data_IF_578233836278
#
_entry.id   IF_578233836278
#
_cell.length_a   1.000
_cell.length_b   1.000
_cell.length_c   1.000
_cell.angle_alpha   90.00
_cell.angle_beta   90.00
_cell.angle_gamma   90.00
#
_symmetry.space_group_name_H-M   'P 1'
#
loop_
_entity.id
_entity.type
_entity.pdbx_description
1 polymer ?
#
# COMPACT_ATOMS: atom_id res chain seq x y z
N UNK A 1 -11.30 -17.33 17.57
CA UNK A 1 -10.66 -18.04 16.27
C UNK A 1 -11.22 -19.17 15.73
N UNK A 2 -11.67 -20.49 16.32
CA UNK A 2 -12.41 -21.19 15.20
C UNK A 2 -13.34 -21.23 14.34
N UNK A 3 -13.97 -19.57 15.04
CA UNK A 3 -14.98 -19.73 13.85
C UNK A 3 -14.70 -19.00 13.08
N UNK A 4 -13.98 -18.24 13.06
CA UNK A 4 -12.87 -17.11 11.39
C UNK A 4 -12.08 -18.43 10.87
N UNK A 5 -11.84 -19.36 11.40
CA UNK A 5 -11.22 -20.58 10.25
C UNK A 5 -12.19 -21.17 9.50
N UNK A 6 -13.73 -21.16 10.14
CA UNK A 6 -14.69 -22.28 9.38
C UNK A 6 -15.11 -21.31 8.39
N UNK A 7 -15.23 -19.77 8.83
CA UNK A 7 -16.04 -18.87 7.33
C UNK A 7 -15.21 -17.62 6.75
N UNK A 8 -13.55 -17.56 7.42
CA UNK A 8 -12.65 -16.82 6.89
C UNK A 8 -11.22 -17.46 6.99
N UNK A 9 -10.96 -18.34 6.67
CA UNK A 9 -9.61 -18.95 6.49
C UNK A 9 -8.50 -18.33 6.05
N UNK A 10 -8.54 -17.53 5.39
CA UNK A 10 -7.51 -16.25 4.69
C UNK A 10 -7.25 -15.57 5.26
N UNK A 11 -8.46 -14.35 6.24
CA UNK A 11 -8.81 -13.80 7.48
C UNK A 11 -7.89 -14.08 8.59
N UNK A 12 -8.46 -15.58 9.13
CA UNK A 12 -7.61 -15.75 9.99
C UNK A 12 -6.15 -16.47 10.21
N UNK A 13 -5.74 -16.94 8.77
CA UNK A 13 -3.92 -17.11 8.52
C UNK A 13 -3.60 -15.96 8.75
N UNK A 14 -3.77 -14.88 7.93
CA UNK A 14 -3.08 -13.35 8.07
C UNK A 14 -2.90 -12.45 9.55
N UNK A 15 -4.06 -13.14 10.83
CA UNK A 15 -4.33 -12.31 11.87
C UNK A 15 -3.16 -13.19 12.56
N UNK A 16 -3.07 -14.85 12.31
CA UNK A 16 -2.04 -15.78 12.86
C UNK A 16 -0.09 -15.41 12.39
N UNK A 17 -0.39 -14.71 11.18
CA UNK A 17 0.75 -14.45 10.84
C UNK A 17 1.02 -12.97 11.00
N UNK A 18 0.75 -12.34 11.49
CA UNK A 18 0.91 -10.76 12.09
C UNK A 18 0.69 -11.42 14.23
N UNK A 19 0.23 -12.13 14.40
CA UNK A 19 0.72 -12.46 15.81
C UNK A 19 1.87 -12.88 16.43
N UNK A 20 2.22 -13.95 15.42
CA UNK A 20 3.33 -14.67 15.60
C UNK A 20 4.78 -13.40 15.31
N UNK A 21 4.37 -11.94 14.90
CA UNK A 21 5.93 -11.34 14.81
C UNK A 21 4.93 -10.01 15.52
N UNK A 22 4.93 -9.96 16.69
CA UNK A 22 4.36 -9.11 17.37
C UNK A 22 5.32 -7.55 17.75
N UNK A 23 6.73 -7.69 17.47
CA UNK A 23 7.36 -6.86 17.15
C UNK A 23 7.45 -6.02 15.71
N UNK A 24 7.37 -6.65 14.47
CA UNK A 24 6.99 -5.69 13.25
C UNK A 24 5.33 -5.59 13.39
N UNK A 25 4.83 -6.15 13.84
CA UNK A 25 3.26 -5.58 13.82
C UNK A 25 3.06 -4.38 14.41
N UNK A 26 4.43 -4.14 15.64
CA UNK A 26 3.89 -2.83 16.39
C UNK A 26 4.97 -1.96 15.53
N UNK A 27 6.19 -2.19 15.05
CA UNK A 27 6.53 -1.04 14.37
C UNK A 27 6.08 -0.84 13.08
N UNK A 28 5.41 -1.63 12.25
CA UNK A 28 4.44 -1.08 11.30
C UNK A 28 3.36 -0.51 11.91
N UNK A 29 2.51 -0.57 13.20
CA UNK A 29 1.29 0.06 13.28
C UNK A 29 2.39 1.75 14.02
N UNK A 30 3.39 1.63 14.58
CA UNK A 30 3.80 2.93 14.77
C UNK A 30 4.17 3.36 13.60
N UNK A 31 4.66 2.89 12.86
CA UNK A 31 5.13 3.81 11.73
C UNK A 31 3.63 4.24 11.16
N UNK A 32 2.48 3.45 11.05
CA UNK A 32 1.26 3.78 10.42
C UNK A 32 0.87 5.01 11.33
N UNK A 33 0.68 4.80 12.20
CA UNK A 33 0.74 6.15 13.40
C UNK A 33 1.16 7.43 13.05
N UNK A 34 2.37 7.36 13.08
CA UNK A 34 3.20 8.21 12.40
C UNK A 34 3.21 8.76 11.05
N UNK A 35 2.66 7.84 10.28
CA UNK A 35 2.72 8.52 8.75
C UNK A 35 0.97 9.32 8.49
N UNK A 36 0.00 8.71 9.13
CA UNK A 36 -1.14 9.30 9.25
C UNK A 36 -1.08 10.56 10.18
N UNK A 37 -0.26 10.50 11.39
CA UNK A 37 -0.05 12.03 12.02
C UNK A 37 0.75 12.83 10.91
N UNK A 38 1.46 12.50 10.80
CA UNK A 38 2.37 13.52 9.57
C UNK A 38 1.25 14.11 8.41
N UNK A 39 0.87 13.27 7.54
CA UNK A 39 -0.27 13.53 6.91
C UNK A 39 -1.36 14.55 7.05
N UNK A 40 -2.02 14.63 8.86
CA UNK A 40 -3.00 15.47 9.11
C UNK A 40 -2.43 16.48 9.77
N UNK A 41 -1.62 16.62 10.41
CA UNK A 41 -0.49 17.48 10.87
C UNK A 41 0.03 18.49 9.96
N UNK A 42 0.36 17.86 9.20
CA UNK A 42 1.19 18.93 7.75
C UNK A 42 0.60 18.64 6.54
N UNK A 43 -0.11 19.71 6.08
CA UNK A 43 -0.75 19.82 5.42
C UNK A 43 -0.25 20.16 4.20
N UNK A 44 1.12 20.63 4.26
CA UNK A 44 2.03 21.03 2.97
C UNK A 44 2.34 19.47 2.30
N UNK A 45 2.50 19.32 1.08
CA UNK A 45 3.21 18.42 -0.05
C UNK A 45 4.16 17.51 0.60
N UNK A 46 5.35 18.48 1.46
CA UNK A 46 6.17 17.41 2.14
C UNK A 46 5.62 16.61 3.44
N UNK A 47 4.78 16.88 4.22
CA UNK A 47 4.03 16.30 5.25
C UNK A 47 3.26 14.94 4.74
N UNK A 48 2.60 15.09 3.22
CA UNK A 48 1.85 14.37 2.71
C UNK A 48 2.51 13.27 1.74
N UNK A 49 3.79 13.93 1.28
CA UNK A 49 4.89 13.04 0.99
C UNK A 49 5.64 11.71 2.13
N UNK A 50 6.02 12.52 3.51
CA UNK A 50 6.28 11.65 4.76
C UNK A 50 5.41 10.86 5.13
N UNK A 51 4.46 11.13 5.41
CA UNK A 51 3.07 10.62 5.51
C UNK A 51 2.20 9.09 4.83
N UNK A 52 2.66 9.74 3.52
CA UNK A 52 2.33 8.26 2.77
C UNK A 52 3.61 7.59 2.29
N UNK A 53 4.46 7.95 2.55
CA UNK A 53 6.29 6.95 2.62
C UNK A 53 5.91 6.06 3.89
N UNK A 54 5.77 6.98 4.71
CA UNK A 54 5.35 5.59 5.98
C UNK A 54 4.66 4.85 6.50
N UNK A 55 3.18 5.38 5.41
CA UNK A 55 2.34 4.79 5.58
C UNK A 55 2.69 3.11 4.87
N UNK A 56 2.81 4.01 3.54
CA UNK A 56 4.10 2.42 2.55
C UNK A 56 4.72 1.51 3.32
N UNK A 57 5.65 2.46 4.17
CA UNK A 57 6.51 1.66 4.85
C UNK A 57 5.60 0.61 5.66
N UNK A 58 5.29 0.94 6.40
CA UNK A 58 3.23 0.08 7.52
C UNK A 58 3.37 -0.59 6.72
N UNK A 59 2.76 -0.64 5.45
CA UNK A 59 1.87 -1.95 4.83
C UNK A 59 2.68 -2.47 4.64
N UNK A 60 4.30 -2.63 4.77
CA UNK A 60 4.79 -3.79 4.12
C UNK A 60 5.05 -4.98 5.28
N UNK A 61 4.84 -4.54 7.00
CA UNK A 61 5.18 -5.40 7.97
C UNK A 61 3.11 -5.49 7.89
N UNK A 62 2.39 -5.27 7.75
CA UNK A 62 0.24 -5.26 7.74
C UNK A 62 0.00 -6.44 6.62
N UNK A 63 0.73 -6.09 5.28
CA UNK A 63 0.21 -7.01 4.10
C UNK A 63 1.45 -7.85 3.69
N UNK A 64 1.95 -8.89 4.86
CA UNK A 64 2.67 -9.89 4.46
C UNK A 64 2.14 -11.58 3.85
N UNK A 65 0.75 -11.54 4.70
CA UNK A 65 -0.12 -12.83 3.61
C UNK A 65 -0.85 -12.75 2.37
N UNK A 66 -0.91 -11.44 2.07
CA UNK A 66 -1.07 -10.53 0.91
C UNK A 66 0.06 -10.28 0.07
N UNK A 67 1.38 -10.12 0.26
CA UNK A 67 2.62 -10.37 -0.72
C UNK A 67 2.60 -12.21 -0.90
N UNK A 68 2.90 -12.76 -0.19
CA UNK A 68 2.83 -14.13 -0.05
C UNK A 68 1.93 -14.51 -1.03
N UNK A 69 0.76 -14.26 -1.14
CA UNK A 69 -0.17 -14.32 -1.83
C UNK A 69 -0.09 -14.30 -3.66
N UNK A 70 0.55 -13.37 -3.43
CA UNK A 70 0.74 -12.69 -4.51
C UNK A 70 1.71 -13.05 -5.64
N UNK A 71 2.75 -13.38 -5.17
CA UNK A 71 4.16 -13.72 -5.33
C UNK A 71 4.10 -15.66 -5.79
N UNK A 72 2.60 -15.81 -5.84
CA UNK A 72 2.80 -17.52 -5.84
C UNK A 72 2.50 -17.59 -7.69
N UNK A 73 3.30 -18.58 -8.24
CA UNK A 73 3.77 -18.96 -9.38
C UNK A 73 1.91 -18.58 -10.38
N UNK A 74 1.19 -19.52 -9.41
CA UNK A 74 -0.48 -18.86 -9.91
C UNK A 74 -1.30 -18.93 -8.83
N UNK A 75 -1.46 -18.09 -8.43
CA UNK A 75 -2.05 -16.92 -7.09
C UNK A 75 -4.15 -17.34 -7.09
N UNK A 76 -4.43 -18.10 -6.42
CA UNK A 76 -5.38 -18.73 -6.73
C UNK A 76 -5.68 -20.44 -7.30
N UNK A 77 -4.77 -20.93 -7.96
CA UNK A 77 -4.82 -22.28 -8.36
C UNK A 77 -5.13 -23.50 -6.95
N UNK A 78 -4.96 -23.00 -6.28
CA UNK A 78 -4.94 -23.94 -5.13
C UNK A 78 -5.97 -23.56 -4.19
N UNK A 79 -6.72 -22.48 -3.96
CA UNK A 79 -7.83 -22.18 -3.13
C UNK A 79 -9.31 -22.28 -3.75
N UNK A 80 -10.45 -22.95 -3.54
CA UNK A 80 -11.66 -22.96 -3.90
C UNK A 80 -12.42 -21.25 -3.74
N UNK A 81 -12.42 -20.78 -5.17
CA UNK A 81 -12.62 -19.33 -5.43
C UNK A 81 -11.58 -18.79 -6.44
N UNK A 82 -12.65 -17.89 -7.48
CA UNK A 82 -11.97 -16.78 -8.08
C UNK A 82 -10.85 -16.16 -7.38
N UNK A 83 -9.37 -15.81 -7.87
CA UNK A 83 -8.36 -15.07 -7.11
C UNK A 83 -8.77 -13.83 -7.16
N UNK A 84 -9.44 -12.87 -7.55
CA UNK A 84 -10.02 -11.99 -6.68
C UNK A 84 -10.35 -11.80 -5.82
N UNK A 85 -11.21 -12.94 -5.12
CA UNK A 85 -11.94 -13.31 -3.81
C UNK A 85 -11.05 -13.16 -3.08
N UNK A 86 -10.07 -14.21 -3.06
CA UNK A 86 -8.82 -14.17 -2.07
C UNK A 86 -8.05 -13.35 -2.05
N UNK A 87 -7.44 -12.61 -3.15
CA UNK A 87 -7.14 -10.86 -2.97
C UNK A 87 -7.66 -10.15 -2.03
N UNK A 88 -9.07 -10.04 -2.05
CA UNK A 88 -10.07 -9.48 -1.02
C UNK A 88 -9.61 -9.52 0.10
N UNK A 89 -9.97 -10.49 0.41
CA UNK A 89 -9.50 -11.51 2.05
C UNK A 89 -8.43 -11.12 2.75
N UNK A 90 -6.99 -10.93 1.51
CA UNK A 90 -5.82 -10.76 2.23
C UNK A 90 -5.63 -8.82 1.93
N UNK A 91 -6.88 -8.38 1.51
CA UNK A 91 -6.14 -7.30 1.42
C UNK A 91 -6.95 -6.77 2.94
N UNK A 92 -7.74 -7.38 3.31
CA UNK A 92 -8.45 -7.66 4.43
C UNK A 92 -7.59 -6.64 5.69
N UNK A 93 -6.63 -7.40 5.89
CA UNK A 93 -5.79 -7.37 7.20
C UNK A 93 -4.93 -5.99 6.89
N UNK A 94 -4.27 -5.24 5.76
CA UNK A 94 -3.55 -3.91 5.71
C UNK A 94 -4.61 -2.91 5.76
N UNK A 95 -5.69 -2.92 5.02
CA UNK A 95 -6.65 -2.29 4.94
C UNK A 95 -7.14 -1.94 6.37
N UNK A 96 -7.71 -3.01 7.07
CA UNK A 96 -7.59 -2.26 8.59
C UNK A 96 -6.37 -2.24 9.59
N UNK A 97 -5.80 -3.01 9.88
CA UNK A 97 -4.50 -2.28 10.18
C UNK A 97 -4.00 -0.59 10.17
N UNK A 98 -4.30 -0.23 8.72
CA UNK A 98 -3.94 1.42 7.98
C UNK A 98 -5.18 2.04 8.53
N UNK A 99 -6.74 1.54 8.50
CA UNK A 99 -7.34 2.05 8.82
C UNK A 99 -7.62 2.30 10.78
N UNK A 100 -6.94 1.76 11.26
CA UNK A 100 -6.55 1.63 12.52
C UNK A 100 -4.97 2.45 13.13
N UNK A 101 -4.49 2.85 12.46
CA UNK A 101 -3.18 3.47 12.49
C UNK A 101 -3.59 4.97 12.05
N UNK A 102 -4.63 5.28 11.11
CA UNK A 102 -4.77 6.66 10.82
C UNK A 102 -5.85 6.87 11.66
N UNK A 103 -6.90 6.01 12.45
CA UNK A 103 -7.94 6.64 13.21
C UNK A 103 -6.96 6.80 14.53
N UNK A 104 -6.07 5.95 15.11
CA UNK A 104 -5.28 6.55 16.44
C UNK A 104 -4.00 7.91 16.19
N UNK A 105 -4.13 7.93 14.45
CA UNK A 105 -3.31 9.38 14.04
C UNK A 105 -4.07 10.57 14.66
N UNK A 106 -5.13 10.36 14.14
CA UNK A 106 -6.74 11.60 13.96
C UNK A 106 -6.54 11.85 15.79
N UNK A 107 -6.81 11.06 16.80
CA UNK A 107 -7.23 11.37 18.30
C UNK A 107 -5.41 11.85 18.30
N UNK A 108 -4.65 11.55 18.34
CA UNK A 108 -3.51 12.27 18.46
C UNK A 108 -2.99 13.75 18.11
N UNK A 109 -3.69 13.61 16.72
CA UNK A 109 -3.27 14.85 16.19
C UNK A 109 -4.41 15.82 16.44
N UNK A 110 -5.72 15.72 17.17
CA UNK A 110 -6.86 16.10 17.72
C UNK A 110 -6.20 16.58 19.45
N UNK A 111 -5.66 15.76 20.09
CA UNK A 111 -5.28 16.14 20.72
C UNK A 111 -3.97 17.40 21.12
N UNK A 112 -3.68 17.31 20.18
CA UNK A 112 -2.64 17.95 19.88
C UNK A 112 -2.65 19.60 19.47
N UNK A 113 -4.03 19.66 18.99
CA UNK A 113 -4.66 20.46 18.77
C UNK A 113 -3.90 21.09 16.92
N UNK A 114 -3.81 19.72 16.11
CA UNK A 114 -3.46 19.94 14.47
C UNK A 114 -4.74 20.16 14.25
N UNK A 115 -4.70 21.30 13.41
CA UNK A 115 -6.09 21.69 13.02
C UNK A 115 -7.23 20.88 12.27
N UNK A 116 -8.69 21.25 12.15
CA UNK A 116 -9.25 19.91 11.41
C UNK A 116 -9.21 19.41 10.49
N UNK A 117 -8.76 18.15 10.21
CA UNK A 117 -7.62 17.64 8.77
C UNK A 117 -9.08 17.57 7.85
N UNK A 118 -8.23 17.21 6.64
CA UNK A 118 -8.52 17.08 5.41
C UNK A 118 -8.60 15.49 5.47
N UNK A 119 -9.86 14.58 5.73
CA UNK A 119 -9.79 13.14 6.32
C UNK A 119 -9.93 12.84 4.99
N UNK A 120 -10.03 13.31 4.34
CA UNK A 120 -10.96 12.53 2.60
C UNK A 120 -9.22 12.05 2.14
N UNK A 121 -8.40 13.29 1.82
CA UNK A 121 -7.25 13.02 1.77
C UNK A 121 -6.42 12.01 2.52
N UNK A 122 -6.26 11.50 3.30
CA UNK A 122 -5.53 10.81 4.49
C UNK A 122 -6.07 9.29 4.29
N UNK A 123 -7.40 9.40 4.60
CA UNK A 123 -7.91 8.10 3.96
C UNK A 123 -7.61 7.57 2.54
N UNK A 124 -7.62 8.62 1.54
CA UNK A 124 -7.40 8.08 0.17
C UNK A 124 -6.31 7.56 -0.22
N UNK A 125 -4.92 8.59 0.59
CA UNK A 125 -3.51 7.77 0.67
C UNK A 125 -3.42 6.79 1.25
N UNK A 126 -4.18 6.68 2.66
CA UNK A 126 -4.13 4.92 3.37
C UNK A 126 -4.78 4.11 2.28
N UNK A 127 -5.64 4.03 1.23
CA UNK A 127 -5.97 3.11 0.51
C UNK A 127 -5.24 3.14 -0.82
N UNK A 128 -4.85 4.20 -1.37
CA UNK A 128 -3.45 4.16 -2.27
C UNK A 128 -2.50 3.39 -1.94
N UNK A 129 -2.22 3.84 -0.63
CA UNK A 129 -0.71 2.68 -0.64
C UNK A 129 -1.22 1.43 -0.32
N UNK A 130 -2.18 0.74 -0.29
CA UNK A 130 -2.57 -0.53 0.18
C UNK A 130 -2.83 -1.39 -1.35
N UNK A 131 -3.19 -0.31 -2.34
CA UNK A 131 -3.25 -0.81 -3.50
C UNK A 131 -2.02 -1.13 -4.02
N UNK A 132 -0.90 0.14 -3.83
CA UNK A 132 0.26 -0.01 -4.93
C UNK A 132 1.24 -0.93 -3.83
N UNK A 133 0.88 -1.19 -2.87
CA UNK A 133 1.34 -2.68 -2.12
C UNK A 133 0.96 -3.71 -2.93
N UNK A 134 -0.38 -4.45 -3.47
CA UNK A 134 -0.40 -5.18 -3.69
C UNK A 134 -0.13 -5.19 -5.21
N UNK A 135 0.55 -3.77 -5.78
CA UNK A 135 0.40 -3.75 -7.32
C UNK A 135 1.91 -4.64 -7.20
N UNK A 136 2.81 -3.89 -6.21
CA UNK A 136 4.13 -4.18 -6.54
C UNK A 136 5.00 -5.75 -6.16
N UNK A 137 3.34 -6.45 -5.09
CA UNK A 137 3.70 -7.60 -4.57
C UNK A 137 3.18 -8.44 -6.39
N UNK A 138 2.32 -8.45 -7.20
CA UNK A 138 1.68 -9.06 -8.02
C UNK A 138 2.76 -8.88 -9.54
N UNK A 139 3.96 -8.33 -9.22
CA UNK A 139 4.94 -8.14 -9.80
C UNK A 139 6.49 -7.88 -9.64
N UNK A 140 6.84 -9.66 -8.85
CA UNK A 140 7.95 -9.16 -8.15
C UNK A 140 9.11 -9.78 -8.74
N UNK A 141 9.27 -10.04 -10.34
CA UNK A 141 10.43 -9.84 -10.90
C UNK A 141 10.08 -8.35 -11.66
N UNK A 142 11.58 -8.06 -12.33
CA UNK A 142 12.54 -7.27 -13.05
C UNK A 142 12.11 -8.23 -14.74
N UNK A 143 10.96 -7.07 -15.21
CA UNK A 143 11.26 -7.71 -16.49
C UNK A 143 12.52 -7.40 -17.39
N UNK A 144 12.84 -9.03 -18.40
CA UNK A 144 14.13 -8.85 -19.05
C UNK A 144 14.18 -7.55 -19.87
N UNK A 145 13.36 -7.38 -20.25
CA UNK A 145 13.15 -5.79 -20.96
C UNK A 145 13.88 -4.67 -20.16
N UNK A 146 14.18 -4.47 -19.28
CA UNK A 146 14.64 -3.26 -18.27
C UNK A 146 16.04 -3.42 -18.00
N UNK A 147 16.64 -4.65 -18.66
CA UNK A 147 17.92 -4.82 -18.90
C UNK A 147 18.38 -4.67 -19.69
N UNK A 148 17.87 -4.33 -21.01
CA UNK A 148 18.41 -3.74 -22.35
C UNK A 148 19.37 -2.31 -22.07
N UNK A 149 19.83 -1.71 -22.69
CA UNK A 149 20.92 -0.80 -22.43
C UNK A 149 20.20 0.40 -23.11
N UNK A 150 20.35 1.67 -22.27
CA UNK A 150 19.63 2.67 -22.48
C UNK A 150 20.23 3.53 -22.89
N UNK A 151 21.10 3.73 -23.84
CA UNK A 151 21.62 5.21 -24.07
C UNK A 151 21.25 6.48 -24.24
N UNK A 152 22.07 7.20 -23.62
CA UNK A 152 22.12 8.78 -23.47
C UNK A 152 23.51 9.03 -23.21
N UNK A 153 23.15 10.61 -23.30
CA UNK A 153 24.67 11.48 -23.30
C UNK A 153 25.01 10.73 -21.98
N UNK A 154 24.80 11.08 -21.21
CA UNK A 154 25.09 10.76 -19.52
C UNK A 154 25.49 9.35 -19.68
N UNK A 155 25.72 8.16 -20.45
CA UNK A 155 26.12 7.27 -20.56
C UNK A 155 24.65 5.86 -20.69
N UNK A 156 24.70 4.43 -19.82
CA UNK A 156 23.67 4.14 -20.00
C UNK A 156 22.47 4.06 -18.91
N UNK A 157 21.37 4.09 -18.93
CA UNK A 157 20.64 4.53 -18.09
C UNK A 157 19.87 2.97 -16.97
N UNK A 158 20.34 1.54 -17.72
CA UNK A 158 19.38 0.85 -17.44
C UNK A 158 19.28 0.45 -16.11
N UNK A 159 20.51 0.36 -15.19
CA UNK A 159 20.52 0.52 -14.04
C UNK A 159 20.02 1.82 -13.13
N UNK A 160 19.33 2.47 -13.86
CA UNK A 160 18.63 3.62 -12.90
C UNK A 160 16.98 3.14 -13.47
N UNK A 161 17.27 2.73 -14.11
CA UNK A 161 15.27 2.01 -14.29
C UNK A 161 15.36 0.74 -13.72
N UNK A 162 16.52 0.12 -13.75
CA UNK A 162 15.73 -1.18 -12.55
C UNK A 162 15.63 -0.78 -11.23
N UNK A 163 16.65 -0.03 -10.76
CA UNK A 163 16.65 0.75 -9.62
C UNK A 163 14.94 1.46 -9.26
N UNK A 164 15.03 2.35 -10.73
CA UNK A 164 13.70 3.33 -10.06
C UNK A 164 12.38 1.59 -10.00
N UNK A 165 12.38 0.42 -10.84
CA UNK A 165 11.70 -0.46 -10.87
C UNK A 165 11.17 -1.24 -9.28
N UNK A 166 12.66 -1.60 -8.97
CA UNK A 166 12.76 -1.99 -7.51
C UNK A 166 12.13 -1.17 -6.78
N UNK A 167 11.99 0.09 -6.29
CA UNK A 167 11.60 1.29 -5.98
C UNK A 167 10.25 1.85 -6.35
N UNK A 168 9.75 1.29 -7.30
CA UNK A 168 8.38 1.97 -8.02
C UNK A 168 7.37 1.97 -7.20
N UNK A 169 7.09 1.31 -6.00
CA UNK A 169 6.11 1.64 -5.43
C UNK A 169 6.33 2.81 -4.13
N UNK A 170 7.06 3.09 -3.97
CA UNK A 170 7.48 4.41 -3.34
C UNK A 170 7.58 5.89 -4.08
N UNK A 171 8.55 5.54 -5.39
CA UNK A 171 8.04 6.40 -6.26
C UNK A 171 6.75 6.74 -6.62
N UNK A 172 5.39 6.03 -7.19
CA UNK A 172 4.10 6.41 -7.42
C UNK A 172 3.40 6.69 -5.90
N UNK A 173 3.70 6.45 -4.89
CA UNK A 173 3.31 6.89 -4.20
C UNK A 173 3.31 8.16 -3.31
N UNK A 174 4.89 8.28 -3.24
CA UNK A 174 5.49 9.83 -3.33
C UNK A 174 4.47 10.99 -4.62
N UNK A 175 4.79 10.25 -5.43
CA UNK A 175 4.25 11.29 -6.73
C UNK A 175 2.96 11.30 -6.80
N UNK A 176 1.88 10.19 -6.33
CA UNK A 176 0.35 10.79 -6.19
C UNK A 176 0.04 11.73 -5.03
N UNK A 177 1.10 11.37 -4.18
CA UNK A 177 1.01 12.41 -2.33
C UNK A 177 1.21 13.54 -2.95
N UNK A 178 2.23 14.11 -3.55
CA UNK A 178 3.02 15.16 -4.18
C UNK A 178 1.99 16.22 -4.83
N UNK A 179 1.43 15.21 -6.05
CA UNK A 179 0.25 16.01 -6.90
C UNK A 179 -0.88 15.98 -6.65
N UNK A 180 -1.26 15.01 -5.32
CA UNK A 180 -2.46 15.50 -4.40
C UNK A 180 -2.45 16.62 -2.82
N UNK A 181 -1.05 16.94 -3.24
CA UNK A 181 -1.19 18.51 -2.58
C UNK A 181 -0.93 19.48 -2.91
N UNK A 182 -0.52 20.06 -4.43
CA UNK A 182 -0.86 20.96 -4.61
C UNK A 182 -2.42 21.39 -6.15
N UNK A 183 -2.97 20.66 -5.69
CA UNK A 183 -4.20 20.59 -6.51
C UNK A 183 -5.30 21.01 -5.92
N UNK A 184 -6.81 21.44 -6.36
CA UNK A 184 -7.69 21.76 -6.18
C UNK A 184 -8.81 20.03 -5.33
N UNK A 185 -9.15 20.69 -4.65
CA UNK A 185 -9.69 19.07 -3.77
C UNK A 185 -10.18 18.41 -4.33
N UNK A 186 -10.95 18.49 -5.38
CA UNK A 186 -11.68 17.64 -6.28
C UNK A 186 -10.60 16.94 -7.22
N UNK A 187 -9.03 18.14 -7.84
CA UNK A 187 -8.48 17.10 -8.98
C UNK A 187 -7.50 15.85 -7.69
N UNK A 188 -7.08 16.52 -6.60
CA UNK A 188 -6.89 15.73 -5.56
C UNK A 188 -7.19 14.21 -5.37
N UNK A 189 -8.70 14.33 -5.43
CA UNK A 189 -9.44 13.18 -5.03
C UNK A 189 -9.36 12.37 -6.52
N UNK A 190 -9.70 13.11 -7.32
CA UNK A 190 -9.68 12.63 -8.62
C UNK A 190 -8.47 11.64 -9.15
N UNK A 191 -7.44 12.23 -8.96
CA UNK A 191 -5.74 11.44 -8.81
C UNK A 191 -5.63 10.39 -7.96
N UNK A 192 -6.11 10.30 -6.74
CA UNK A 192 -6.03 9.46 -5.67
C UNK A 192 -6.66 8.33 -5.80
N UNK A 193 -8.33 8.69 -6.38
CA UNK A 193 -9.26 7.32 -6.87
C UNK A 193 -8.90 6.83 -7.86
N UNK A 194 -8.32 7.32 -9.17
CA UNK A 194 -7.46 6.82 -10.29
C UNK A 194 -6.37 5.98 -10.21
N UNK A 195 -5.35 6.50 -9.23
CA UNK A 195 -3.90 5.78 -8.91
C UNK A 195 -4.56 4.51 -8.13
N UNK A 196 -5.28 4.72 -7.31
CA UNK A 196 -6.08 3.24 -6.45
C UNK A 196 -6.87 2.31 -7.48
N UNK A 197 -7.70 3.06 -8.40
CA UNK A 197 -8.51 1.90 -9.32
C UNK A 197 -7.14 1.17 -9.93
N UNK A 198 -6.54 1.91 -11.14
CA UNK A 198 -5.50 1.47 -11.49
C UNK A 198 -4.49 0.46 -10.91
N UNK A 199 -3.76 0.65 -10.10
CA UNK A 199 -3.24 -0.60 -9.53
C UNK A 199 -3.56 -1.89 -8.67
N UNK A 200 -4.78 -1.08 -8.10
CA UNK A 200 -6.05 -2.29 -7.52
C UNK A 200 -6.72 -3.22 -8.76
N UNK A 201 -6.80 -2.81 -9.77
CA UNK A 201 -7.51 -3.28 -11.30
C UNK A 201 -5.80 -4.56 -11.57
N UNK A 202 -4.80 -3.52 -11.90
CA UNK A 202 -3.61 -4.73 -12.47
C UNK A 202 -3.24 -5.52 -11.47
N UNK A 203 -3.55 -5.18 -9.77
CA UNK A 203 -3.05 -6.61 -9.15
C UNK A 203 -4.26 -7.30 -9.52
N UNK A 204 -5.73 -6.71 -9.85
CA UNK A 204 -6.78 -8.26 -9.48
C UNK A 204 -6.52 -9.22 -10.84
N UNK A 205 -6.05 -8.21 -11.87
CA UNK A 205 -5.88 -9.06 -13.09
C UNK A 205 -4.67 -10.09 -12.92
N UNK A 206 -3.71 -9.78 -12.36
CA UNK A 206 -2.66 -10.35 -12.00
C UNK A 206 -3.27 -11.87 -11.03
N UNK A 207 -3.89 -11.42 -10.01
CA UNK A 207 -4.63 -12.49 -9.41
C UNK A 207 -5.41 -13.76 -10.40
N UNK A 208 -5.77 -13.02 -11.42
CA UNK A 208 -7.14 -13.68 -12.40
C UNK A 208 -6.22 -14.83 -13.28
N UNK A 209 -5.22 -14.20 -13.85
CA UNK A 209 -4.22 -14.88 -14.64
C UNK A 209 -4.00 -16.50 -14.15
N UNK A 210 -4.43 -17.78 -14.24
CA UNK A 210 -4.12 -18.97 -14.14
C UNK A 210 -5.16 -19.94 -15.03
#
# INVERSE_FOLDING_TARGET
>A
MPWLLRHRPVLARDLVGQARRPVTTLVAVAAGVLGGFSSLAFPSSAGRVSGALLLFAATGGLARGLVAFLRQPAPGGLLPGRGRRVLAEHAAVPLAGTGLALGVAGVVAAALGAGAPGWGGVVGLGLLVVAARAWVASTPTVPAALYAPIVTPMGDLSQVVVGAYVVRGWLVVAGVAWAAGDGSPVRQRAVVVAAVVVMGALAAERAERV
#
